data_IF_121582676527
#
_entry.id   IF_121582676527
#
_cell.length_a   1.000
_cell.length_b   1.000
_cell.length_c   1.000
_cell.angle_alpha   90.00
_cell.angle_beta   90.00
_cell.angle_gamma   90.00
#
_symmetry.space_group_name_H-M   'P 1'
#
loop_
_entity.id
_entity.type
_entity.pdbx_description
1 polymer ?
#
# COMPACT_ATOMS: atom_id res chain seq x y z
N UNK A 1 12.34 -33.73 19.66
CA UNK A 1 12.77 -33.38 21.16
C UNK A 1 13.39 -32.42 21.54
N UNK A 2 13.33 -31.86 22.86
CA UNK A 2 14.47 -30.85 22.99
C UNK A 2 14.54 -32.16 24.34
N UNK A 3 16.26 -31.76 24.92
CA UNK A 3 16.65 -32.59 25.96
C UNK A 3 17.13 -31.24 26.98
N UNK A 4 17.01 -30.86 28.07
CA UNK A 4 17.77 -30.01 28.81
C UNK A 4 19.10 -30.49 29.67
N UNK A 5 19.98 -29.11 29.50
CA UNK A 5 21.48 -29.59 30.03
C UNK A 5 21.18 -29.63 31.53
N UNK A 6 21.88 -30.57 32.24
CA UNK A 6 21.67 -29.90 34.01
C UNK A 6 22.80 -29.42 34.48
N UNK A 7 21.71 -28.59 34.78
CA UNK A 7 22.26 -26.87 36.02
C UNK A 7 22.18 -25.47 35.39
N UNK A 8 21.51 -26.02 33.70
CA UNK A 8 21.47 -24.61 33.05
C UNK A 8 20.19 -24.19 32.61
N UNK A 9 19.37 -23.85 32.90
CA UNK A 9 18.16 -23.40 32.47
C UNK A 9 18.05 -22.91 31.09
N UNK A 10 17.27 -23.63 29.99
CA UNK A 10 17.06 -23.01 28.68
C UNK A 10 18.12 -23.50 27.42
N UNK A 11 19.14 -24.40 28.27
CA UNK A 11 20.42 -24.61 27.75
C UNK A 11 19.82 -26.08 27.40
N UNK A 12 19.99 -26.90 26.44
CA UNK A 12 19.88 -28.41 25.24
C UNK A 12 20.17 -28.65 24.28
N UNK A 13 19.81 -29.76 23.59
CA UNK A 13 19.95 -30.76 22.50
C UNK A 13 18.88 -30.55 22.16
N UNK A 14 18.80 -29.91 20.90
CA UNK A 14 17.19 -30.68 20.17
C UNK A 14 17.43 -31.34 18.81
N UNK A 15 16.53 -32.62 18.79
CA UNK A 15 16.96 -33.74 18.48
C UNK A 15 15.74 -33.29 17.34
N UNK A 16 15.62 -33.29 16.01
CA UNK A 16 14.91 -32.91 14.70
C UNK A 16 14.89 -34.32 13.73
N UNK A 17 13.78 -34.58 13.93
CA UNK A 17 13.92 -36.07 12.79
C UNK A 17 14.78 -35.85 11.07
N UNK A 18 15.32 -36.75 10.67
CA UNK A 18 15.87 -36.24 9.01
C UNK A 18 14.63 -36.23 8.09
N UNK A 19 14.04 -36.67 8.44
CA UNK A 19 12.21 -36.45 7.62
C UNK A 19 12.03 -35.07 7.68
N UNK A 20 12.14 -34.07 8.65
CA UNK A 20 11.96 -33.06 9.30
C UNK A 20 11.99 -32.16 8.05
N UNK A 21 10.55 -31.47 7.67
CA UNK A 21 10.37 -30.71 6.32
C UNK A 21 11.51 -28.50 7.20
N UNK A 22 12.34 -28.63 6.55
CA UNK A 22 12.64 -27.17 7.46
C UNK A 22 12.26 -26.01 5.90
N UNK A 23 11.42 -24.68 6.46
CA UNK A 23 11.14 -23.90 5.45
C UNK A 23 12.27 -22.86 5.98
N UNK A 24 13.71 -22.36 5.42
CA UNK A 24 13.73 -20.98 5.06
C UNK A 24 13.30 -19.95 5.02
N UNK A 25 12.63 -19.19 5.89
CA UNK A 25 11.89 -18.08 6.06
C UNK A 25 12.38 -16.36 5.93
N UNK A 26 13.84 -16.82 6.02
CA UNK A 26 14.50 -15.54 5.95
C UNK A 26 16.12 -16.12 5.87
N UNK A 27 17.35 -15.44 5.57
CA UNK A 27 18.50 -15.64 5.18
C UNK A 27 18.75 -16.32 4.17
N UNK A 28 17.79 -16.04 2.83
CA UNK A 28 18.73 -17.35 1.86
C UNK A 28 19.87 -16.24 0.89
N UNK A 29 20.01 -14.81 1.46
CA UNK A 29 21.38 -14.21 0.81
C UNK A 29 22.27 -14.91 1.91
N UNK A 30 22.20 -14.98 3.20
CA UNK A 30 23.54 -15.38 3.91
C UNK A 30 23.69 -17.14 3.36
N UNK A 31 22.55 -17.77 3.11
CA UNK A 31 22.17 -19.35 2.93
C UNK A 31 23.26 -19.54 1.84
N UNK A 32 23.02 -19.02 0.48
CA UNK A 32 23.63 -18.93 -0.76
C UNK A 32 25.39 -18.46 -0.37
N UNK A 33 25.46 -17.07 0.22
CA UNK A 33 27.22 -16.66 0.42
C UNK A 33 27.81 -18.17 1.32
N UNK A 34 26.89 -18.95 2.38
CA UNK A 34 27.33 -19.94 2.69
C UNK A 34 27.75 -21.24 2.12
N UNK A 35 26.77 -21.54 0.85
CA UNK A 35 27.07 -22.45 0.13
C UNK A 35 28.35 -21.76 -0.95
N UNK A 36 28.32 -20.90 -1.12
CA UNK A 36 29.91 -20.39 -1.77
C UNK A 36 31.04 -20.99 -1.18
N UNK A 37 31.02 -20.56 0.02
CA UNK A 37 31.90 -20.21 0.96
C UNK A 37 32.63 -21.58 1.09
N UNK A 38 31.24 -22.24 1.38
CA UNK A 38 32.35 -24.30 1.22
C UNK A 38 32.57 -24.81 0.18
N UNK A 39 32.01 -24.33 -1.06
CA UNK A 39 32.57 -24.55 -2.00
C UNK A 39 34.11 -23.95 -2.34
N UNK A 40 35.06 -22.97 -2.16
CA UNK A 40 35.86 -22.14 -2.23
C UNK A 40 36.52 -23.22 -0.98
N UNK A 41 36.35 -23.19 0.52
CA UNK A 41 36.77 -23.75 1.26
C UNK A 41 36.00 -24.79 2.03
N UNK A 42 36.42 -26.15 2.04
CA UNK A 42 35.21 -27.17 2.75
C UNK A 42 35.58 -27.25 4.28
N UNK A 43 36.45 -26.51 4.62
CA UNK A 43 36.86 -26.83 6.07
C UNK A 43 35.93 -26.05 7.27
N UNK A 44 35.27 -25.06 6.39
CA UNK A 44 34.30 -23.78 7.20
C UNK A 44 33.02 -24.77 7.13
N UNK A 45 33.16 -26.04 6.90
CA UNK A 45 31.64 -27.26 7.75
C UNK A 45 31.70 -27.65 8.75
N UNK A 46 32.85 -27.45 9.30
CA UNK A 46 32.91 -27.56 10.63
C UNK A 46 32.64 -26.20 11.83
N UNK A 47 32.50 -25.18 11.17
CA UNK A 47 31.99 -23.67 12.01
C UNK A 47 30.27 -24.04 12.06
N UNK A 48 30.20 -23.52 13.28
CA UNK A 48 28.56 -23.85 13.64
C UNK A 48 28.05 -21.91 13.17
N UNK A 49 26.92 -21.88 13.09
CA UNK A 49 25.89 -20.73 12.48
C UNK A 49 24.72 -20.65 13.58
N UNK A 50 24.83 -20.02 14.57
CA UNK A 50 23.05 -19.48 15.14
C UNK A 50 22.26 -19.83 14.23
N UNK A 51 21.15 -20.43 14.81
CA UNK A 51 19.59 -21.02 13.66
C UNK A 51 18.59 -20.01 14.65
N UNK A 52 17.67 -19.85 14.39
CA UNK A 52 16.71 -19.58 14.80
C UNK A 52 15.57 -20.69 14.80
N UNK A 53 14.81 -21.24 15.30
CA UNK A 53 13.47 -22.08 15.21
C UNK A 53 12.45 -21.91 15.18
N UNK A 54 11.39 -21.64 14.25
CA UNK A 54 9.82 -21.14 14.71
C UNK A 54 8.92 -22.49 14.58
N UNK A 55 7.97 -22.76 15.19
CA UNK A 55 7.14 -23.96 15.16
C UNK A 55 6.44 -23.66 13.88
N UNK A 56 6.41 -24.15 12.64
CA UNK A 56 4.94 -23.78 11.78
C UNK A 56 3.71 -23.98 12.07
N UNK A 57 2.97 -23.28 12.50
CA UNK A 57 1.95 -22.98 13.55
C UNK A 57 1.04 -22.15 11.91
N UNK A 58 1.21 -22.23 10.50
CA UNK A 58 0.70 -22.06 9.19
C UNK A 58 0.66 -21.08 8.58
N UNK A 59 -0.10 -20.97 7.55
CA UNK A 59 0.03 -19.85 6.80
C UNK A 59 -0.10 -18.26 7.17
N UNK A 60 -1.08 -18.26 8.04
CA UNK A 60 -1.14 -16.65 8.89
C UNK A 60 0.06 -15.95 9.59
N UNK A 61 0.31 -17.65 10.51
CA UNK A 61 1.60 -16.87 11.24
C UNK A 61 2.76 -17.05 10.40
N UNK A 62 3.37 -17.60 9.39
CA UNK A 62 4.36 -17.39 8.30
C UNK A 62 4.44 -16.50 7.99
N UNK A 63 3.49 -15.38 7.25
CA UNK A 63 3.07 -14.14 6.61
C UNK A 63 3.52 -13.44 7.49
N UNK A 64 2.94 -13.46 9.51
CA UNK A 64 3.00 -12.23 9.88
C UNK A 64 4.76 -12.45 10.47
N UNK A 65 5.25 -13.64 10.63
CA UNK A 65 6.85 -13.37 10.83
C UNK A 65 7.38 -13.07 9.50
N UNK A 66 7.00 -13.31 8.81
CA UNK A 66 7.69 -12.71 7.27
C UNK A 66 7.78 -10.95 7.60
N UNK A 67 6.47 -10.35 8.12
CA UNK A 67 6.12 -9.16 7.66
C UNK A 67 7.15 -8.79 9.13
N UNK A 68 7.39 -9.04 10.12
CA UNK A 68 7.89 -8.96 11.41
C UNK A 68 9.44 -8.88 11.19
N UNK A 69 9.99 -10.02 10.36
CA UNK A 69 11.41 -10.01 10.00
C UNK A 69 11.97 -8.75 8.90
N UNK A 70 11.09 -8.52 7.84
CA UNK A 70 10.73 -7.83 6.98
C UNK A 70 10.83 -5.99 7.03
N UNK A 71 10.65 -5.94 8.38
CA UNK A 71 10.42 -4.59 8.93
C UNK A 71 11.44 -3.92 9.11
N UNK A 72 12.33 -4.10 10.00
CA UNK A 72 14.12 -3.28 9.63
C UNK A 72 15.34 -3.92 9.10
N UNK A 73 15.01 -5.04 8.14
CA UNK A 73 15.99 -5.75 7.50
C UNK A 73 15.82 -4.99 6.02
N UNK A 74 15.22 -6.52 5.35
CA UNK A 74 15.52 -5.58 4.00
C UNK A 74 13.95 -5.52 4.07
N UNK A 75 13.43 -4.52 3.55
CA UNK A 75 12.20 -3.79 3.26
C UNK A 75 11.48 -4.52 2.34
N UNK A 76 9.98 -5.27 2.21
CA UNK A 76 9.60 -5.70 1.29
C UNK A 76 9.09 -4.87 0.41
N UNK A 77 8.23 -4.87 -0.55
CA UNK A 77 7.24 -4.35 -1.33
C UNK A 77 6.43 -3.31 -0.42
N UNK A 78 6.36 -2.43 -0.40
CA UNK A 78 5.35 -1.92 0.66
C UNK A 78 3.44 -2.59 0.31
N UNK A 79 3.41 -2.84 -0.51
CA UNK A 79 2.50 -3.57 -0.75
C UNK A 79 1.90 -5.05 -0.26
N UNK A 80 3.55 -5.61 -0.41
CA UNK A 80 3.80 -7.22 0.08
C UNK A 80 3.81 -6.81 1.35
N UNK A 81 4.36 -5.91 2.08
CA UNK A 81 4.16 -5.60 3.85
C UNK A 81 2.98 -5.35 3.92
N UNK A 82 2.07 -4.21 3.46
CA UNK A 82 0.31 -4.31 3.55
C UNK A 82 -0.39 -5.36 3.44
N UNK A 83 0.29 -6.60 2.90
CA UNK A 83 -0.64 -7.46 2.52
C UNK A 83 -0.55 -8.66 3.51
N UNK A 84 0.83 -8.45 4.37
CA UNK A 84 1.11 -9.79 5.58
C UNK A 84 1.12 -9.25 6.66
N UNK A 85 0.84 -8.05 6.74
CA UNK A 85 1.00 -7.43 8.24
C UNK A 85 -0.63 -7.01 8.35
N UNK A 86 -0.78 -8.21 9.74
CA UNK A 86 -2.40 -8.55 10.19
C UNK A 86 -2.47 -7.85 11.42
N UNK A 87 -1.43 -7.24 12.12
CA UNK A 87 -1.53 -6.38 13.08
C UNK A 87 -1.84 -4.78 12.81
N UNK A 88 -1.08 -4.64 11.70
CA UNK A 88 -1.42 -3.17 11.28
C UNK A 88 -2.97 -3.00 10.93
N UNK A 89 -3.85 -2.29 11.47
CA UNK A 89 -4.90 -2.13 11.19
C UNK A 89 -5.47 -1.31 9.89
N UNK A 90 -4.52 -0.50 9.70
CA UNK A 90 -4.69 0.13 8.42
C UNK A 90 -4.42 -0.74 7.24
N UNK A 91 -3.63 -1.68 7.24
CA UNK A 91 -3.41 -2.90 6.35
C UNK A 91 -4.64 -3.77 5.87
N UNK A 92 -4.93 -4.16 7.54
CA UNK A 92 -6.77 -5.16 7.38
C UNK A 92 -7.42 -3.85 6.88
N UNK A 93 -7.80 -2.87 6.54
CA UNK A 93 -8.88 -2.05 5.84
C UNK A 93 -8.36 -1.91 4.87
N UNK A 94 -7.38 -1.96 4.07
CA UNK A 94 -6.83 -1.58 2.74
C UNK A 94 -6.91 -2.96 2.47
N UNK A 95 -6.70 -4.52 3.09
CA UNK A 95 -7.23 -5.61 2.17
C UNK A 95 -8.98 -5.83 1.86
N UNK A 96 -9.37 -5.43 3.36
CA UNK A 96 -11.19 -4.92 3.40
C UNK A 96 -11.37 -4.37 1.95
N UNK A 97 -11.45 -3.30 1.95
CA UNK A 97 -11.77 -2.44 0.70
C UNK A 97 -10.74 -3.11 -0.96
N UNK A 98 -9.74 -3.44 -0.60
CA UNK A 98 -9.44 -4.06 -2.05
C UNK A 98 -10.26 -5.42 -2.32
N UNK A 99 -10.79 -6.15 -1.49
CA UNK A 99 -11.45 -7.27 -1.97
C UNK A 99 -12.89 -7.10 -2.05
N UNK A 100 -13.48 -5.99 -1.13
CA UNK A 100 -15.25 -6.08 -1.24
C UNK A 100 -15.65 -4.48 -1.90
N UNK A 101 -14.41 -3.17 -2.45
CA UNK A 101 -15.24 -2.12 -2.81
C UNK A 101 -14.28 -1.91 -4.16
N UNK A 102 -15.72 -1.18 -5.15
CA UNK A 102 -15.03 -1.02 -6.05
C UNK A 102 -14.53 0.59 -6.26
N UNK A 103 -13.68 0.84 -7.20
CA UNK A 103 -13.29 -0.18 -7.89
C UNK A 103 -11.85 -0.64 -7.88
N UNK A 104 -11.82 -0.98 -6.36
CA UNK A 104 -10.72 -1.88 -6.33
C UNK A 104 -10.83 -3.68 -6.46
N UNK A 105 -11.73 -3.75 -6.39
CA UNK A 105 -12.45 -5.37 -6.90
C UNK A 105 -11.27 -5.58 -7.75
N UNK A 106 -10.30 -6.75 -7.98
CA UNK A 106 -9.95 -6.81 -9.28
C UNK A 106 -8.98 -6.19 -9.60
N UNK A 107 -8.91 -4.85 -9.46
CA UNK A 107 -7.89 -3.88 -9.90
C UNK A 107 -6.83 -3.66 -8.91
N UNK A 108 -7.33 -4.37 -8.22
CA UNK A 108 -5.62 -4.21 -7.24
C UNK A 108 -4.07 -5.02 -6.86
N UNK A 109 -3.64 -4.46 -7.33
CA UNK A 109 -1.92 -5.41 -7.26
C UNK A 109 -1.68 -5.45 -5.59
N UNK A 110 -2.09 -6.31 -5.26
CA UNK A 110 -1.44 -7.00 -3.83
C UNK A 110 -0.05 -6.77 -3.55
N UNK A 111 0.33 -7.27 -4.22
CA UNK A 111 2.12 -7.82 -3.26
C UNK A 111 3.28 -6.54 -4.55
N UNK A 112 2.82 -6.22 -5.22
CA UNK A 112 3.92 -5.24 -6.18
C UNK A 112 3.99 -4.08 -5.69
N UNK A 113 4.94 -3.03 -5.59
CA UNK A 113 4.96 -1.68 -5.83
C UNK A 113 5.06 -0.72 -6.95
N UNK A 114 5.09 -1.44 -8.16
CA UNK A 114 4.81 -0.64 -9.20
C UNK A 114 3.82 -1.92 -10.08
N UNK A 115 2.79 -1.29 -11.09
CA UNK A 115 2.11 -2.02 -12.05
C UNK A 115 2.42 -1.92 -12.87
N UNK A 116 2.70 -3.00 -13.92
CA UNK A 116 3.19 -3.32 -15.09
C UNK A 116 2.80 -2.29 -16.05
N UNK A 117 3.16 -1.78 -17.14
CA UNK A 117 2.41 -1.24 -18.03
C UNK A 117 1.72 -2.06 -18.99
N UNK A 118 1.25 -3.82 -19.23
CA UNK A 118 0.54 -4.51 -19.25
C UNK A 118 -0.39 -4.77 -18.30
N UNK A 119 -0.13 -4.79 -17.30
CA UNK A 119 -0.92 -5.02 -16.03
C UNK A 119 -2.61 -4.57 -16.20
N UNK A 120 -3.70 -5.40 -15.53
CA UNK A 120 -4.93 -5.35 -15.36
C UNK A 120 -5.50 -4.82 -14.30
N UNK A 121 -4.58 -4.37 -13.48
CA UNK A 121 -4.24 -3.69 -12.06
C UNK A 121 -4.49 -2.35 -12.54
N UNK A 122 -5.36 -1.24 -11.66
CA UNK A 122 -4.70 0.29 -11.26
C UNK A 122 -4.14 0.41 -10.43
N UNK A 123 -4.52 -0.09 -9.45
CA UNK A 123 -4.19 0.25 -7.86
C UNK A 123 -3.04 -0.74 -7.27
N UNK A 124 -2.43 -0.22 -6.21
CA UNK A 124 -1.54 -0.79 -5.71
C UNK A 124 -1.99 -0.68 -3.86
N UNK A 125 -2.00 -2.14 -3.37
CA UNK A 125 -2.78 -2.57 -2.32
C UNK A 125 -2.01 -1.09 -1.05
N UNK A 126 -0.68 -1.06 -1.11
CA UNK A 126 -0.12 0.28 0.05
C UNK A 126 -0.69 1.52 -0.68
N UNK A 127 -1.47 2.03 -2.19
CA UNK A 127 -2.20 3.44 -2.29
C UNK A 127 -3.15 2.90 -1.86
N UNK A 128 -4.07 2.25 -1.41
CA UNK A 128 -5.48 1.84 -0.83
C UNK A 128 -4.86 2.65 0.58
N UNK A 129 -4.27 1.80 0.97
CA UNK A 129 -3.84 2.27 2.75
C UNK A 129 -3.41 3.24 2.74
N UNK A 130 -2.48 4.03 1.83
CA UNK A 130 -2.45 5.47 2.49
C UNK A 130 -3.31 6.55 1.98
N UNK A 131 -4.49 5.80 1.00
CA UNK A 131 -4.94 7.10 0.60
C UNK A 131 -6.26 7.24 1.41
N UNK A 132 -6.55 6.10 2.29
CA UNK A 132 -7.68 5.55 3.10
C UNK A 132 -7.14 6.39 4.49
N UNK A 133 -5.67 6.46 4.96
CA UNK A 133 -5.21 6.93 6.16
C UNK A 133 -5.85 8.36 6.08
N UNK A 134 -5.00 8.60 4.99
CA UNK A 134 -5.24 10.47 4.24
C UNK A 134 -6.76 10.84 4.32
N UNK A 135 -7.60 10.07 4.24
CA UNK A 135 -9.53 10.13 4.06
C UNK A 135 -9.61 10.40 5.73
N UNK A 136 -9.14 9.15 6.28
CA UNK A 136 -9.34 9.35 7.09
C UNK A 136 -8.81 9.92 8.78
N UNK A 137 -7.79 10.66 8.57
CA UNK A 137 -6.79 11.26 9.00
C UNK A 137 -5.92 10.49 10.22
N UNK A 138 -5.82 9.14 9.87
CA UNK A 138 -5.07 8.63 10.72
C UNK A 138 -3.37 8.26 10.57
N UNK A 139 -2.87 8.41 11.54
CA UNK A 139 -1.51 7.99 11.92
C UNK A 139 -1.40 6.50 11.90
N UNK A 140 -0.05 6.03 11.94
CA UNK A 140 0.32 4.92 11.71
C UNK A 140 0.44 3.70 12.45
N UNK A 141 -0.20 4.29 13.88
CA UNK A 141 -0.60 3.44 15.06
C UNK A 141 -2.09 3.26 15.33
N UNK A 142 -2.95 4.28 14.92
CA UNK A 142 -4.26 4.84 14.95
C UNK A 142 -5.07 3.81 14.66
N UNK A 143 -6.20 2.87 15.43
CA UNK A 143 -7.23 1.53 14.77
C UNK A 143 -8.46 2.78 14.64
N UNK A 144 -9.08 1.89 13.83
CA UNK A 144 -10.21 2.31 13.36
C UNK A 144 -12.12 1.52 13.80
N UNK A 145 -12.59 2.54 13.94
CA UNK A 145 -13.69 2.29 14.00
C UNK A 145 -14.62 1.53 13.21
N UNK A 146 -15.92 0.64 13.68
CA UNK A 146 -16.94 0.20 12.53
C UNK A 146 -17.40 1.06 11.95
N UNK A 147 -17.68 2.28 12.17
CA UNK A 147 -18.03 3.51 11.37
C UNK A 147 -16.91 3.76 10.34
N UNK A 148 -16.28 3.93 10.63
CA UNK A 148 -14.91 4.78 9.91
C UNK A 148 -14.47 4.14 8.93
N UNK A 149 -14.47 2.45 9.21
CA UNK A 149 -14.56 1.52 7.92
C UNK A 149 -15.81 1.65 7.01
N UNK A 150 -16.79 1.46 7.73
CA UNK A 150 -18.34 1.77 6.76
C UNK A 150 -18.13 3.35 5.95
N UNK A 151 -17.89 4.25 6.31
CA UNK A 151 -17.57 5.65 6.06
C UNK A 151 -16.54 5.59 4.95
N UNK A 152 -15.41 4.49 4.90
CA UNK A 152 -14.44 4.87 4.00
C UNK A 152 -14.45 4.15 2.76
N UNK A 153 -15.55 2.94 2.62
CA UNK A 153 -15.95 2.23 2.03
C UNK A 153 -16.86 2.77 1.07
N UNK A 154 -17.97 3.87 2.05
CA UNK A 154 -19.29 4.44 1.15
C UNK A 154 -18.83 5.62 0.36
N UNK A 155 -17.38 6.16 0.67
CA UNK A 155 -16.52 7.09 0.04
C UNK A 155 -15.95 6.66 -1.12
N UNK A 156 -15.24 5.73 -1.42
CA UNK A 156 -14.78 5.19 -2.12
C UNK A 156 -15.71 4.97 -3.34
N UNK A 157 -16.87 3.84 -2.64
CA UNK A 157 -17.97 3.58 -4.04
C UNK A 157 -18.50 5.07 -4.05
N UNK A 158 -18.57 5.93 -3.93
CA UNK A 158 -19.13 7.09 -4.35
C UNK A 158 -18.33 8.01 -5.14
N UNK A 159 -16.85 8.03 -4.80
CA UNK A 159 -15.88 8.19 -5.72
C UNK A 159 -16.03 7.46 -6.91
N UNK A 160 -16.40 6.30 -7.21
CA UNK A 160 -16.52 5.58 -8.13
C UNK A 160 -17.31 5.69 -9.18
N UNK A 161 -18.45 5.93 -8.61
CA UNK A 161 -19.48 6.67 -9.27
C UNK A 161 -19.33 7.96 -10.31
N UNK A 162 -18.95 8.63 -9.47
CA UNK A 162 -18.34 9.73 -10.15
C UNK A 162 -16.85 9.64 -10.95
N UNK A 163 -16.35 9.12 -10.99
CA UNK A 163 -14.80 8.51 -12.05
C UNK A 163 -15.66 8.33 -13.62
N UNK A 164 -15.91 8.70 -14.25
CA UNK A 164 -16.52 7.66 -15.39
C UNK A 164 -15.22 7.03 -15.98
N UNK A 165 -14.26 6.87 -15.65
CA UNK A 165 -12.88 6.05 -16.47
C UNK A 165 -12.84 4.78 -15.58
N UNK A 166 -12.95 4.72 -14.28
CA UNK A 166 -13.21 3.73 -13.66
C UNK A 166 -14.62 3.13 -13.98
N UNK A 167 -15.49 3.68 -14.35
CA UNK A 167 -16.82 2.92 -14.76
C UNK A 167 -16.68 1.93 -15.96
N UNK A 168 -16.14 2.93 -16.56
CA UNK A 168 -15.61 2.07 -18.02
C UNK A 168 -14.39 0.57 -18.23
N UNK A 169 -13.91 0.92 -16.76
CA UNK A 169 -13.00 0.14 -16.60
C UNK A 169 -13.56 -1.36 -15.95
N UNK A 170 -14.43 -1.49 -15.21
CA UNK A 170 -15.48 -2.05 -13.94
C UNK A 170 -16.23 -3.03 -15.38
N UNK A 171 -17.39 -2.08 -16.40
CA UNK A 171 -17.71 -2.43 -17.39
C UNK A 171 -16.70 -3.29 -18.77
N UNK A 172 -15.57 -3.43 -18.28
CA UNK A 172 -14.74 -4.17 -19.43
C UNK A 172 -14.82 -3.56 -20.78
N UNK A 173 -15.15 -1.94 -20.95
CA UNK A 173 -15.22 -0.95 -22.24
C UNK A 173 -13.62 -0.57 -22.25
N UNK A 174 -12.63 -0.28 -21.33
CA UNK A 174 -11.32 0.15 -21.29
C UNK A 174 -10.85 -0.90 -20.58
N UNK A 175 -9.08 -0.81 -20.92
CA UNK A 175 -8.34 -1.78 -20.29
C UNK A 175 -7.44 -0.88 -18.87
N UNK A 176 -7.13 -1.32 -18.07
CA UNK A 176 -6.83 -0.65 -16.92
C UNK A 176 -5.01 -0.33 -17.19
N UNK A 177 -4.58 -0.60 -18.44
CA UNK A 177 -3.45 -0.67 -19.10
C UNK A 177 -3.61 0.67 -19.69
N UNK A 178 -4.61 0.97 -20.68
CA UNK A 178 -4.71 1.74 -21.09
C UNK A 178 -5.08 3.43 -20.58
N UNK A 179 -6.05 2.90 -19.30
CA UNK A 179 -5.96 4.13 -18.46
C UNK A 179 -4.88 4.79 -17.76
N UNK A 180 -4.28 3.60 -17.39
CA UNK A 180 -2.94 4.14 -16.74
C UNK A 180 -2.16 4.61 -17.66
N UNK A 181 -2.06 4.70 -19.32
CA UNK A 181 -1.28 5.50 -20.03
C UNK A 181 -1.43 6.52 -19.87
N UNK A 182 -2.99 7.31 -19.70
CA UNK A 182 -3.19 8.01 -19.96
C UNK A 182 -3.65 9.31 -19.53
N UNK A 183 -4.08 8.84 -17.88
CA UNK A 183 -4.94 9.11 -16.71
C UNK A 183 -4.12 9.74 -15.58
N UNK A 184 -4.47 10.54 -14.63
CA UNK A 184 -3.67 10.62 -13.41
C UNK A 184 -4.72 9.83 -11.91
N UNK A 185 -5.74 10.09 -12.22
CA UNK A 185 -5.95 9.01 -11.33
C UNK A 185 -6.19 7.48 -11.10
N UNK A 186 -5.72 7.31 -12.26
CA UNK A 186 -4.92 5.61 -12.82
C UNK A 186 -4.19 5.50 -11.63
N UNK A 187 -3.15 6.25 -10.98
CA UNK A 187 -2.31 5.92 -10.22
C UNK A 187 -2.56 6.58 -8.77
N UNK A 188 -1.22 6.29 -8.08
CA UNK A 188 -1.27 6.74 -6.37
C UNK A 188 -1.28 8.12 -5.99
N UNK A 189 -0.79 8.52 -6.72
CA UNK A 189 -0.90 9.83 -6.56
C UNK A 189 -2.35 10.67 -6.76
N UNK A 190 -3.37 10.63 -7.95
CA UNK A 190 -4.47 10.30 -7.86
C UNK A 190 -5.47 10.05 -7.00
N UNK A 191 -5.10 8.76 -6.40
CA UNK A 191 -5.68 8.11 -5.64
C UNK A 191 -5.65 8.87 -4.12
N UNK A 192 -4.30 9.01 -4.04
CA UNK A 192 -4.24 9.47 -2.84
C UNK A 192 -4.58 11.20 -2.71
N UNK A 193 -4.68 11.75 -3.86
CA UNK A 193 -4.89 13.14 -3.52
C UNK A 193 -6.61 13.27 -3.54
N UNK A 194 -7.31 11.92 -4.00
CA UNK A 194 -8.74 11.84 -3.63
C UNK A 194 -9.35 11.43 -1.88
N UNK A 195 -8.17 10.62 -1.45
CA UNK A 195 -8.28 11.34 -0.13
C UNK A 195 -8.37 12.33 0.58
N UNK A 196 -6.86 13.03 0.32
CA UNK A 196 -6.67 14.17 0.81
C UNK A 196 -8.04 15.34 0.43
N UNK A 197 -8.78 15.07 -0.27
CA UNK A 197 -9.84 15.72 -0.46
C UNK A 197 -11.03 15.33 0.17
N UNK A 198 -11.00 13.71 0.48
CA UNK A 198 -11.78 13.51 1.10
C UNK A 198 -12.18 13.73 2.41
N UNK A 199 -11.19 13.74 2.89
CA UNK A 199 -10.63 14.62 4.34
C UNK A 199 -11.33 15.76 4.69
N UNK A 200 -11.33 16.82 3.15
CA UNK A 200 -11.54 18.08 3.86
C UNK A 200 -13.28 18.22 3.43
N UNK A 201 -14.34 17.08 2.77
CA UNK A 201 -14.97 16.94 2.70
C UNK A 201 -15.88 16.99 3.69
N UNK A 202 -15.41 15.41 4.22
CA UNK A 202 -15.97 15.03 5.28
C UNK A 202 -15.96 15.70 6.63
N UNK A 203 -14.71 16.69 7.06
CA UNK A 203 -14.77 17.38 8.08
C UNK A 203 -15.73 18.69 7.89
N UNK A 204 -15.55 19.26 6.61
CA UNK A 204 -16.35 20.73 6.62
C UNK A 204 -17.43 20.48 6.36
N UNK A 205 -17.83 19.33 5.19
CA UNK A 205 -19.31 19.09 4.52
C UNK A 205 -19.59 18.30 4.78
N UNK A 206 -20.02 17.49 5.68
CA UNK A 206 -20.33 16.09 6.36
C UNK A 206 -21.58 15.85 5.70
N UNK A 207 -22.35 16.88 5.30
CA UNK A 207 -23.67 16.41 4.84
C UNK A 207 -24.10 16.78 3.15
N UNK A 208 -22.82 17.28 2.91
CA UNK A 208 -23.08 17.27 1.34
C UNK A 208 -21.74 16.84 0.50
N UNK A 209 -21.35 16.22 1.22
CA UNK A 209 -20.14 15.48 0.77
C UNK A 209 -19.74 14.37 -0.71
N UNK A 210 -21.45 13.70 -0.73
CA UNK A 210 -21.50 13.52 -1.79
C UNK A 210 -21.74 14.10 -3.16
N UNK A 211 -22.78 15.21 -3.18
CA UNK A 211 -23.28 16.30 -4.03
C UNK A 211 -22.21 16.46 -4.33
N UNK A 212 -21.08 17.07 -3.48
CA UNK A 212 -19.87 17.52 -3.82
C UNK A 212 -18.75 17.23 -4.76
N UNK A 213 -18.82 15.09 -4.64
CA UNK A 213 -18.17 14.63 -5.41
C UNK A 213 -18.84 14.42 -6.92
N UNK A 214 -19.99 15.17 -7.33
CA UNK A 214 -20.86 14.87 -8.82
C UNK A 214 -19.69 15.97 -9.43
N UNK A 215 -18.80 16.64 -8.83
CA UNK A 215 -18.06 17.64 -9.80
C UNK A 215 -16.74 16.96 -10.44
N UNK A 216 -16.36 15.31 -9.57
CA UNK A 216 -15.08 14.73 -10.52
C UNK A 216 -15.55 14.66 -11.71
N UNK A 217 -16.93 14.43 -11.94
CA UNK A 217 -17.30 14.08 -13.52
C UNK A 217 -16.56 14.93 -14.27
N UNK A 218 -16.66 16.59 -13.77
CA UNK A 218 -15.69 17.58 -14.99
C UNK A 218 -14.53 17.71 -14.59
N UNK A 219 -13.61 17.23 -14.09
CA UNK A 219 -12.39 17.23 -13.42
C UNK A 219 -11.53 16.80 -14.81
N UNK A 220 -11.15 17.17 -15.34
CA UNK A 220 -10.02 16.85 -16.82
C UNK A 220 -8.67 15.75 -16.53
N UNK A 221 -8.76 14.71 -16.12
CA UNK A 221 -7.84 13.42 -15.33
C UNK A 221 -6.91 13.45 -16.20
N UNK A 222 -6.93 13.43 -17.52
CA UNK A 222 -5.68 13.35 -18.97
C UNK A 222 -4.45 13.80 -17.80
N UNK A 223 -3.17 13.21 -18.35
CA UNK A 223 -1.57 13.37 -17.84
C UNK A 223 -1.47 14.73 -18.39
N UNK A 224 -1.56 14.98 -19.45
CA UNK A 224 -1.34 16.08 -20.60
C UNK A 224 -1.98 17.43 -19.90
N UNK A 225 -3.23 17.84 -19.27
CA UNK A 225 -3.67 18.81 -18.59
C UNK A 225 -2.35 19.37 -17.90
N UNK A 226 -2.47 21.04 -18.40
CA UNK A 226 -1.31 21.62 -17.45
C UNK A 226 -1.58 21.76 -15.96
N UNK A 227 -2.88 21.56 -15.57
CA UNK A 227 -2.58 21.85 -14.32
C UNK A 227 -1.58 20.49 -13.23
N UNK A 228 -2.16 19.39 -13.95
CA UNK A 228 -1.23 17.82 -13.61
C UNK A 228 -0.08 18.01 -13.72
N UNK A 229 0.46 18.42 -15.22
CA UNK A 229 1.71 18.63 -15.15
C UNK A 229 2.98 19.51 -14.24
N UNK A 230 2.12 20.38 -13.49
CA UNK A 230 2.31 21.36 -13.03
C UNK A 230 2.50 20.52 -11.26
N UNK A 231 1.23 19.90 -10.82
CA UNK A 231 1.36 19.52 -9.55
C UNK A 231 1.91 18.29 -9.18
N UNK A 232 1.27 17.14 -10.17
CA UNK A 232 1.68 15.84 -9.94
C UNK A 232 2.83 15.39 -10.58
N UNK A 233 3.11 16.22 -11.02
CA UNK A 233 4.90 15.46 -11.83
C UNK A 233 5.86 16.19 -11.64
N UNK A 234 7.24 15.52 -11.78
CA UNK A 234 8.14 15.59 -11.57
C UNK A 234 9.32 15.36 -12.47
N UNK A 235 9.78 16.42 -13.45
CA UNK A 235 10.31 16.08 -14.50
C UNK A 235 9.66 15.27 -15.74
N UNK A 236 8.88 15.91 -15.80
CA UNK A 236 7.87 14.74 -16.85
C UNK A 236 7.35 13.67 -16.13
N UNK A 237 7.94 13.07 -15.04
CA UNK A 237 7.21 11.38 -14.43
C UNK A 237 6.29 11.95 -13.35
N UNK A 238 5.09 11.00 -13.27
CA UNK A 238 4.24 10.89 -12.03
C UNK A 238 5.10 10.87 -10.37
N UNK A 239 5.00 12.04 -9.74
CA UNK A 239 5.57 11.88 -8.29
C UNK A 239 4.50 11.18 -7.19
N UNK A 240 4.92 10.83 -6.40
CA UNK A 240 3.78 10.13 -5.25
C UNK A 240 4.87 10.93 -4.25
N UNK A 241 5.59 12.46 -4.20
CA UNK A 241 5.87 12.95 -3.00
C UNK A 241 4.77 13.99 -2.25
N UNK A 242 4.67 13.81 -1.10
CA UNK A 242 3.58 14.21 -0.19
C UNK A 242 3.34 15.76 -0.99
N UNK A 243 4.40 16.50 -1.40
CA UNK A 243 4.20 17.92 -2.00
C UNK A 243 2.98 17.68 -3.51
N UNK A 244 3.26 16.50 -4.30
CA UNK A 244 3.02 16.99 -5.33
C UNK A 244 1.27 15.90 -4.84
N UNK A 245 1.16 15.57 -4.18
CA UNK A 245 -0.02 14.80 -3.63
C UNK A 245 -0.99 15.87 -3.08
N UNK A 246 -0.51 16.66 -2.59
CA UNK A 246 -1.10 17.84 -2.29
C UNK A 246 -1.43 19.24 -2.97
N UNK A 247 -0.72 19.07 -3.78
CA UNK A 247 -0.50 20.37 -4.92
C UNK A 247 -1.84 19.37 -6.09
N UNK A 248 -2.03 18.62 -5.82
CA UNK A 248 -3.13 17.68 -6.60
C UNK A 248 -4.32 17.82 -6.19
N UNK A 249 -4.46 17.49 -4.65
CA UNK A 249 -5.52 17.94 -3.97
C UNK A 249 -6.02 18.94 -3.88
N UNK A 250 -5.11 20.52 -3.56
CA UNK A 250 -5.36 21.61 -3.76
C UNK A 250 -6.36 21.91 -4.94
N UNK A 251 -5.74 21.34 -6.52
CA UNK A 251 -6.01 21.73 -7.88
C UNK A 251 -7.56 21.15 -7.65
N UNK A 252 -8.03 19.78 -6.79
CA UNK A 252 -8.91 19.29 -7.02
C UNK A 252 -10.17 19.85 -6.17
N UNK A 253 -9.74 20.50 -4.88
CA UNK A 253 -10.51 21.57 -3.62
C UNK A 253 -11.01 22.79 -4.92
N UNK A 254 -10.02 23.16 -5.81
CA UNK A 254 -10.39 24.91 -6.43
C UNK A 254 -11.52 24.55 -7.36
N UNK A 255 -11.53 22.74 -8.22
CA UNK A 255 -12.06 22.48 -9.07
C UNK A 255 -13.58 22.24 -8.54
N UNK A 256 -13.56 21.89 -7.10
CA UNK A 256 -14.66 21.40 -6.20
C UNK A 256 -15.51 22.82 -5.52
N UNK A 257 -14.55 23.96 -5.56
CA UNK A 257 -15.58 24.93 -5.12
C UNK A 257 -15.11 24.97 -3.78
N UNK A 258 -13.83 24.43 -2.97
CA UNK A 258 -13.32 24.01 -1.63
C UNK A 258 -12.24 25.09 -1.10
N UNK A 259 -12.49 25.50 -0.16
CA UNK A 259 -11.45 26.90 0.66
C UNK A 259 -9.90 26.50 0.77
N UNK A 260 -8.95 26.73 0.00
CA UNK A 260 -7.87 26.28 0.43
C UNK A 260 -7.68 26.64 2.04
N UNK A 261 -6.89 26.01 3.02
CA UNK A 261 -6.42 26.47 4.10
C UNK A 261 -4.99 27.22 4.11
N UNK A 262 -4.74 28.04 5.06
CA UNK A 262 -3.14 28.78 4.47
C UNK A 262 -2.27 28.69 4.39
N UNK A 263 -2.07 26.90 4.73
CA UNK A 263 -0.64 26.04 4.03
C UNK A 263 -0.84 26.02 3.37
N UNK A 264 -1.65 25.44 2.58
CA UNK A 264 -2.27 24.89 1.44
C UNK A 264 -1.99 26.02 0.38
N UNK A 265 -2.87 27.01 0.43
CA UNK A 265 -2.30 28.78 -0.64
C UNK A 265 -0.90 28.84 -0.32
N UNK A 266 -0.29 28.68 0.75
CA UNK A 266 1.62 28.92 0.74
C UNK A 266 1.96 28.00 0.18
N UNK A 267 1.60 26.63 0.26
CA UNK A 267 2.38 25.81 -0.75
C UNK A 267 1.57 26.15 -2.60
N UNK A 268 0.68 26.45 -2.71
CA UNK A 268 0.13 26.66 -3.97
C UNK A 268 1.07 28.08 -4.60
N UNK A 269 1.48 29.19 -3.68
CA UNK A 269 2.42 30.07 -3.97
C UNK A 269 3.59 29.92 -4.71
N UNK A 270 4.39 28.72 -4.10
CA UNK A 270 5.23 27.98 -4.33
C UNK A 270 5.03 27.99 -6.02
N UNK A 271 4.10 27.08 -6.84
CA UNK A 271 3.89 26.71 -7.89
C UNK A 271 4.14 28.44 -8.74
N UNK A 272 3.94 29.60 -8.40
CA UNK A 272 3.80 30.92 -8.87
C UNK A 272 5.49 31.15 -9.37
#
# INVERSE_FOLDING_TARGET
>A
SFHDHEGAPNLGTLQIPMDAQILINDGQHRRKAIEEALRENPDLGQDNIPVLFFIDEGLGRSQQMFADLNKYAVKPSPSLGTLYDHRDESSELARELAANVKPFIGMTEMEKSNISPKSNKLFTLSSIKQSTRALLSKGPKDGFTEEEKQLAAEFWEEVTRHIKDWQMVIDKQVSPAQLRQEYIHAHGVGLHAIGVLGKHLLCQEPKQWKEKLQLLEKVNWLKTNPEWIKRSMNHGKLSKSNINIQLTANALKIELGLPLTPEEKALEKQLS
#
